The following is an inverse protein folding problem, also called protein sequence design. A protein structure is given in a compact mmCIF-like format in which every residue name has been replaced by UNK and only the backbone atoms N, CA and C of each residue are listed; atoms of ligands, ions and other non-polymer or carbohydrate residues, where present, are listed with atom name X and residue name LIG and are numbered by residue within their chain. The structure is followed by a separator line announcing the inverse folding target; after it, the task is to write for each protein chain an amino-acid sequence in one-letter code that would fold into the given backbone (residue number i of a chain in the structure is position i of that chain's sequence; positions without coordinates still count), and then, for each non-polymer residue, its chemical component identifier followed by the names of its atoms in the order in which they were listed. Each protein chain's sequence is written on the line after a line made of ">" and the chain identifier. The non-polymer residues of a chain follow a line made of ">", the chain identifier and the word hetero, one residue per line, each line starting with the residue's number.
data_IF_954186879507
#
_entry.id   IF_954186879507
#
_cell.length_a   1.000
_cell.length_b   1.000
_cell.length_c   1.000
_cell.angle_alpha   90.00
_cell.angle_beta   90.00
_cell.angle_gamma   90.00
#
_symmetry.space_group_name_H-M   'P 1'
#
loop_
_entity.id
_entity.type
_entity.pdbx_description
1 polymer ?
#
# COMPACT_ATOMS: atom_id res chain seq x y z
N UNK A 1 -31.85 -26.94 28.56
CA UNK A 1 -31.84 -26.12 27.01
C UNK A 1 -30.98 -24.85 27.19
N UNK A 2 -29.78 -25.10 26.81
CA UNK A 2 -28.94 -23.77 27.21
C UNK A 2 -28.25 -23.71 25.65
N UNK A 3 -28.52 -22.86 24.45
CA UNK A 3 -27.80 -22.82 23.24
C UNK A 3 -27.63 -21.58 23.35
N UNK A 4 -26.06 -20.98 23.41
CA UNK A 4 -25.77 -19.84 23.53
C UNK A 4 -25.03 -20.39 22.18
N UNK A 5 -25.81 -19.95 21.24
CA UNK A 5 -25.26 -19.74 19.66
C UNK A 5 -24.22 -18.32 19.64
N UNK A 6 -22.95 -18.71 19.46
CA UNK A 6 -22.19 -17.71 19.19
C UNK A 6 -22.17 -17.50 18.06
N UNK A 7 -22.93 -15.63 18.51
CA UNK A 7 -22.87 -14.95 16.49
C UNK A 7 -21.61 -14.84 15.69
N UNK A 8 -21.66 -15.12 14.07
CA UNK A 8 -20.76 -15.42 13.33
C UNK A 8 -20.59 -14.02 12.94
N UNK A 9 -18.74 -14.20 13.50
CA UNK A 9 -17.88 -13.23 13.46
C UNK A 9 -17.87 -13.03 11.65
N UNK A 10 -18.57 -11.98 11.65
CA UNK A 10 -19.18 -11.17 10.41
C UNK A 10 -17.66 -10.77 9.52
N UNK A 11 -16.74 -11.56 8.67
CA UNK A 11 -15.77 -11.77 7.77
C UNK A 11 -15.62 -10.73 7.39
N UNK A 12 -15.04 -10.05 7.22
CA UNK A 12 -15.05 -8.09 6.10
C UNK A 12 -14.95 -9.23 4.73
N UNK A 13 -15.56 -8.85 3.21
CA UNK A 13 -15.35 -9.35 2.52
C UNK A 13 -14.24 -9.05 1.86
N UNK A 14 -12.87 -9.82 1.43
CA UNK A 14 -11.52 -9.22 1.34
C UNK A 14 -11.47 -8.21 0.71
N UNK A 15 -12.32 -7.85 -0.25
CA UNK A 15 -12.15 -6.75 -1.60
C UNK A 15 -12.22 -5.51 -0.82
N UNK A 16 -11.88 -4.86 0.23
CA UNK A 16 -12.26 -3.81 1.15
C UNK A 16 -11.03 -3.69 2.00
N UNK A 17 -10.06 -4.58 2.02
CA UNK A 17 -9.03 -4.22 2.64
C UNK A 17 -7.87 -3.12 1.80
N UNK A 18 -7.33 -2.31 2.67
CA UNK A 18 -6.42 -1.80 2.58
C UNK A 18 -4.97 -2.12 2.93
N UNK A 19 -3.86 -1.54 2.37
CA UNK A 19 -3.10 -1.70 2.50
C UNK A 19 -2.06 -0.65 2.27
N UNK A 20 -1.10 -0.65 3.26
CA UNK A 20 -0.20 0.51 3.16
C UNK A 20 1.23 -0.28 2.66
N UNK A 21 2.10 0.21 2.11
CA UNK A 21 3.57 -0.17 1.48
C UNK A 21 4.59 1.19 2.23
N UNK A 22 5.19 0.58 2.95
CA UNK A 22 6.31 1.55 3.15
C UNK A 22 7.65 0.95 2.82
N UNK A 23 8.93 1.92 2.00
CA UNK A 23 9.83 1.45 1.69
C UNK A 23 10.96 2.45 2.23
N UNK A 24 12.26 1.96 3.13
CA UNK A 24 13.07 2.62 3.06
C UNK A 24 13.92 2.63 2.08
N UNK A 25 14.27 3.92 1.16
CA UNK A 25 15.43 4.56 0.65
C UNK A 25 16.65 4.80 1.34
N UNK A 26 17.42 3.97 1.05
CA UNK A 26 18.61 4.40 1.92
C UNK A 26 19.86 5.54 0.92
N UNK A 27 19.27 5.81 0.16
CA UNK A 27 20.52 6.97 -0.36
C UNK A 27 19.64 7.96 -0.94
N UNK A 28 19.94 9.06 -1.65
CA UNK A 28 19.89 9.99 -2.52
C UNK A 28 18.67 9.69 -3.52
N UNK A 29 17.72 10.00 -3.31
CA UNK A 29 17.02 10.12 -5.01
C UNK A 29 17.30 11.33 -5.67
N UNK A 30 17.64 11.20 -7.12
CA UNK A 30 17.97 11.93 -8.41
C UNK A 30 16.35 12.85 -8.14
N UNK A 31 16.32 14.13 -8.33
CA UNK A 31 15.11 14.87 -8.22
C UNK A 31 13.90 14.30 -9.25
N UNK A 32 14.21 13.81 -9.85
CA UNK A 32 13.05 12.80 -11.13
C UNK A 32 13.42 11.75 -10.97
N UNK A 33 14.09 11.14 -10.25
CA UNK A 33 13.78 9.85 -9.47
C UNK A 33 12.26 9.63 -8.14
N UNK A 34 11.63 8.13 -8.96
CA UNK A 34 10.39 8.20 -7.64
C UNK A 34 10.31 6.52 -7.76
N UNK A 35 9.75 6.01 -6.41
CA UNK A 35 9.57 4.84 -5.99
C UNK A 35 8.12 4.18 -6.47
N UNK A 36 8.04 3.30 -7.38
CA UNK A 36 6.71 2.58 -7.44
C UNK A 36 6.93 1.21 -7.03
N UNK A 37 5.76 0.54 -7.17
CA UNK A 37 5.09 -0.17 -6.71
C UNK A 37 4.63 -0.94 -8.26
N UNK A 38 5.17 -2.62 -8.38
CA UNK A 38 4.49 -3.20 -9.66
C UNK A 38 4.40 -4.74 -8.65
N UNK A 39 3.26 -5.34 -9.00
CA UNK A 39 3.28 -6.44 -8.69
C UNK A 39 2.30 -7.80 -9.47
N UNK A 40 1.86 -8.94 -9.21
CA UNK A 40 1.38 -10.04 -10.05
C UNK A 40 -0.10 -9.69 -10.30
N UNK A 41 -0.73 -8.63 -9.29
CA UNK A 41 -2.27 -8.68 -9.55
C UNK A 41 -2.62 -7.09 -10.05
N UNK A 42 -3.67 -7.10 -10.64
CA UNK A 42 -4.52 -5.95 -12.01
C UNK A 42 -4.19 -4.90 -10.84
N UNK A 43 -4.74 -4.29 -9.76
CA UNK A 43 -4.50 -2.95 -8.59
C UNK A 43 -3.25 -2.99 -8.79
N UNK A 44 -2.15 -3.75 -9.20
CA UNK A 44 -0.41 -3.35 -8.75
C UNK A 44 -0.02 -3.67 -10.33
N UNK A 45 -0.75 -3.91 -11.33
CA UNK A 45 -0.17 -3.36 -13.12
C UNK A 45 0.43 -4.77 -13.27
N UNK A 46 0.01 -5.45 -12.85
CA UNK A 46 0.23 -7.58 -13.41
C UNK A 46 2.05 -7.58 -14.17
N UNK A 47 2.83 -6.38 -13.04
CA UNK A 47 3.94 -6.45 -13.08
C UNK A 47 4.57 -5.68 -14.68
N UNK A 48 3.84 -4.67 -15.17
CA UNK A 48 3.38 -3.90 -15.81
C UNK A 48 4.58 -2.29 -15.43
N UNK A 49 5.67 -2.29 -15.88
CA UNK A 49 5.92 -1.15 -15.04
C UNK A 49 5.60 0.26 -15.73
N UNK A 50 4.56 0.15 -16.74
CA UNK A 50 3.91 1.18 -16.98
C UNK A 50 2.92 1.61 -16.07
N UNK A 51 2.17 0.29 -15.28
CA UNK A 51 1.15 0.67 -14.60
C UNK A 51 1.13 0.54 -13.34
N UNK A 52 2.75 0.52 -12.60
CA UNK A 52 2.90 0.72 -11.32
C UNK A 52 2.33 1.99 -10.33
N UNK A 53 2.29 1.23 -9.21
CA UNK A 53 1.72 2.09 -8.38
C UNK A 53 2.82 3.09 -7.53
N UNK A 54 2.46 4.45 -8.01
CA UNK A 54 3.65 5.48 -7.85
C UNK A 54 3.67 5.53 -5.87
N UNK A 55 4.64 5.54 -5.04
CA UNK A 55 4.71 5.67 -3.63
C UNK A 55 4.90 7.45 -3.32
N UNK A 56 3.63 7.78 -2.42
CA UNK A 56 4.63 8.81 -1.94
C UNK A 56 5.27 8.79 -1.05
N UNK A 57 6.58 10.47 -0.37
CA UNK A 57 7.15 10.62 -0.05
C UNK A 57 6.28 10.93 1.52
N UNK A 58 6.85 9.65 2.90
CA UNK A 58 6.16 10.15 4.20
C UNK A 58 6.32 11.61 4.49
N UNK A 59 5.47 12.55 4.75
CA UNK A 59 4.90 13.79 5.42
C UNK A 59 6.04 13.70 6.26
N UNK A 60 7.14 14.38 6.92
CA UNK A 60 7.72 14.12 8.32
C UNK A 60 8.88 13.96 8.32
N UNK A 61 10.10 13.99 6.95
CA UNK A 61 10.98 14.13 7.06
C UNK A 61 11.66 14.87 5.58
N UNK A 62 11.06 15.78 4.81
CA UNK A 62 11.96 16.22 4.27
C UNK A 62 10.58 17.75 3.67
N UNK A 63 10.33 18.31 4.48
CA UNK A 63 9.61 20.07 4.48
C UNK A 63 10.95 20.36 3.82
N UNK A 64 11.21 20.62 2.70
CA UNK A 64 12.12 21.95 2.41
C UNK A 64 11.65 23.16 3.23
N UNK A 65 12.19 23.63 3.62
CA UNK A 65 11.50 25.60 3.94
C UNK A 65 11.19 26.08 3.04
N UNK A 66 9.96 26.82 3.18
CA UNK A 66 9.54 27.85 2.26
C UNK A 66 10.18 29.39 2.79
#
# INVERSE_FOLDING_TARGET
>A
MDTSAKKPKHSTPAGDRRHTFRVLVTYDLLKDETVAITGSCETLGNWDPEQCVQLRPESGKYSEDD
#
